data_IF_655845324932
#
_entry.id   IF_655845324932
#
_cell.length_a   1.000
_cell.length_b   1.000
_cell.length_c   1.000
_cell.angle_alpha   90.00
_cell.angle_beta   90.00
_cell.angle_gamma   90.00
#
_symmetry.space_group_name_H-M   'P 1'
#
loop_
_entity.id
_entity.type
_entity.pdbx_description
1 polymer ?
#
# COMPACT_ATOMS: atom_id res chain seq x y z
N UNK A 1 -0.20 23.59 7.23
CA UNK A 1 -0.94 22.18 7.38
C UNK A 1 -1.88 22.19 5.90
N UNK A 2 -2.37 23.52 5.23
CA UNK A 2 -3.23 23.05 3.61
C UNK A 2 -2.24 22.27 2.88
N UNK A 3 -1.02 21.67 2.78
CA UNK A 3 -0.77 21.09 1.41
C UNK A 3 -0.18 19.74 2.30
N UNK A 4 -0.53 19.29 3.31
CA UNK A 4 0.12 18.21 3.92
C UNK A 4 -0.66 16.81 3.64
N UNK A 5 -1.69 16.97 3.22
CA UNK A 5 -2.54 15.43 2.73
C UNK A 5 -2.37 15.68 1.32
N UNK A 6 -1.53 16.66 0.50
CA UNK A 6 -1.04 16.75 -0.71
C UNK A 6 0.59 15.58 -0.56
N UNK A 7 1.25 16.12 0.38
CA UNK A 7 2.64 15.44 0.17
C UNK A 7 2.16 13.89 0.81
N UNK A 8 1.05 13.50 1.76
CA UNK A 8 1.25 12.28 2.04
C UNK A 8 0.40 11.48 0.62
N UNK A 9 0.17 11.96 0.82
CA UNK A 9 -0.76 11.21 -0.70
C UNK A 9 0.46 11.05 -2.42
N UNK A 10 1.26 12.44 -2.50
CA UNK A 10 2.55 12.30 -3.30
C UNK A 10 3.43 11.01 -2.74
N UNK A 11 4.09 10.67 -1.58
CA UNK A 11 4.92 10.38 -1.05
C UNK A 11 4.20 8.33 -1.11
N UNK A 12 2.96 8.28 -0.80
CA UNK A 12 2.48 7.00 -0.58
C UNK A 12 2.52 6.60 -2.06
N UNK A 13 2.04 7.22 -2.76
CA UNK A 13 1.96 6.77 -4.56
C UNK A 13 3.76 6.38 -5.01
N UNK A 14 4.47 7.18 -4.51
CA UNK A 14 6.45 7.00 -4.57
C UNK A 14 6.31 5.62 -3.67
N UNK A 15 5.68 5.67 -2.31
CA UNK A 15 6.08 4.15 -1.91
C UNK A 15 5.45 3.24 -2.33
N UNK A 16 4.45 2.99 -3.10
CA UNK A 16 3.64 2.02 -3.58
C UNK A 16 4.82 1.65 -4.97
N UNK A 17 5.20 2.47 -5.77
CA UNK A 17 6.48 2.29 -6.51
C UNK A 17 7.75 2.14 -6.26
N UNK A 18 8.34 2.30 -5.08
CA UNK A 18 9.51 1.39 -4.49
C UNK A 18 8.99 0.09 -4.06
N UNK A 19 8.01 -0.30 -3.17
CA UNK A 19 7.55 -1.24 -2.93
C UNK A 19 7.32 -2.03 -4.70
N UNK A 20 6.74 -1.69 -5.10
CA UNK A 20 6.90 -2.68 -6.49
C UNK A 20 8.13 -2.59 -6.98
N UNK A 21 9.43 -1.60 -6.95
CA UNK A 21 10.34 -1.80 -7.57
C UNK A 21 11.07 -3.00 -6.83
N UNK A 22 11.31 -2.55 -5.65
CA UNK A 22 11.84 -3.80 -4.61
C UNK A 22 12.16 -4.77 -4.42
N UNK A 23 10.14 -5.31 -4.41
CA UNK A 23 10.27 -6.60 -4.33
C UNK A 23 10.13 -7.04 -6.08
N UNK A 24 9.64 -6.74 -6.82
CA UNK A 24 9.35 -7.60 -8.37
C UNK A 24 10.94 -7.18 -9.10
N UNK A 25 11.69 -5.88 -8.75
CA UNK A 25 13.06 -6.21 -9.88
C UNK A 25 14.07 -6.33 -8.75
N UNK A 26 14.41 -5.90 -7.71
CA UNK A 26 15.91 -6.14 -6.59
C UNK A 26 15.38 -7.34 -5.76
N UNK A 27 14.33 -7.54 -5.24
CA UNK A 27 14.66 -8.56 -3.95
C UNK A 27 13.36 -9.86 -4.48
N UNK A 28 13.15 -10.25 -6.15
CA UNK A 28 12.24 -11.14 -6.71
C UNK A 28 12.34 -12.43 -6.39
N UNK A 29 13.93 -12.95 -6.52
CA UNK A 29 13.68 -14.29 -6.17
C UNK A 29 13.37 -14.54 -4.47
N UNK A 30 13.99 -13.58 -3.56
CA UNK A 30 13.24 -13.42 -1.73
C UNK A 30 12.05 -13.80 -1.64
N UNK A 31 11.52 -12.54 -2.89
CA UNK A 31 10.37 -12.24 -2.46
C UNK A 31 9.10 -13.65 -3.05
N UNK A 32 9.34 -14.30 -4.27
CA UNK A 32 8.66 -15.77 -4.50
C UNK A 32 9.01 -16.32 -3.73
N UNK A 33 9.57 -16.49 -3.21
CA UNK A 33 10.33 -17.53 -2.17
C UNK A 33 9.68 -17.00 -0.42
N UNK A 34 9.24 -16.28 0.09
CA UNK A 34 9.11 -15.83 1.03
C UNK A 34 7.23 -15.94 0.50
N UNK A 35 6.89 -15.83 -0.43
CA UNK A 35 5.14 -16.17 -0.73
C UNK A 35 5.03 -17.86 -0.67
N UNK A 36 6.01 -18.36 -1.17
CA UNK A 36 5.80 -19.77 -1.44
C UNK A 36 5.39 -20.82 0.17
N UNK A 37 6.38 -20.30 0.98
CA UNK A 37 6.46 -20.39 2.27
C UNK A 37 5.54 -19.93 3.45
N UNK A 38 4.53 -19.04 2.65
CA UNK A 38 3.33 -18.42 3.64
C UNK A 38 2.62 -19.71 2.60
N UNK A 39 2.54 -19.72 1.31
CA UNK A 39 1.64 -20.15 1.13
C UNK A 39 1.24 -21.72 1.18
N UNK A 40 2.66 -22.29 1.71
CA UNK A 40 2.86 -23.59 2.34
C UNK A 40 2.50 -23.81 4.07
N UNK A 41 2.22 -22.72 4.65
CA UNK A 41 1.72 -22.36 6.26
C UNK A 41 0.44 -22.34 6.02
N UNK A 42 0.05 -21.54 5.03
CA UNK A 42 -1.44 -21.02 5.20
C UNK A 42 -2.36 -21.86 5.13
N UNK A 43 -2.10 -22.70 3.82
CA UNK A 43 -2.58 -23.80 2.61
C UNK A 43 -3.86 -22.87 2.35
N UNK A 44 -4.01 -22.07 2.23
CA UNK A 44 -4.99 -20.57 1.51
C UNK A 44 -4.59 -19.56 0.81
N UNK A 45 -4.62 -19.78 -0.60
CA UNK A 45 -4.46 -18.19 -1.37
C UNK A 45 -4.88 -17.16 -0.66
N UNK A 46 -5.91 -17.14 -0.57
CA UNK A 46 -6.56 -15.71 0.41
C UNK A 46 -5.51 -15.37 1.36
N UNK A 47 -5.28 -16.52 1.93
CA UNK A 47 -4.99 -15.58 3.19
C UNK A 47 -3.33 -15.64 3.39
N UNK A 48 -2.69 -16.46 2.22
CA UNK A 48 -1.31 -15.78 1.57
C UNK A 48 -1.16 -14.62 0.67
N UNK A 49 -2.47 -13.85 -0.09
CA UNK A 49 -3.02 -12.72 -0.44
C UNK A 49 -2.85 -11.60 0.66
N UNK A 50 -3.68 -11.99 1.90
CA UNK A 50 -4.00 -10.99 2.80
C UNK A 50 -2.12 -11.06 3.68
N UNK A 51 -1.56 -11.70 3.96
CA UNK A 51 -0.37 -11.68 4.58
C UNK A 51 0.52 -10.83 3.79
N UNK A 52 0.56 -10.88 2.51
CA UNK A 52 1.21 -9.84 1.26
C UNK A 52 0.60 -8.71 1.30
N UNK A 53 -0.83 -8.21 1.40
CA UNK A 53 -1.47 -6.90 1.82
C UNK A 53 -0.83 -6.27 2.75
N UNK A 54 -0.69 -7.20 4.03
CA UNK A 54 -0.52 -6.62 5.16
C UNK A 54 1.01 -6.22 5.38
N UNK A 55 1.63 -6.94 4.67
CA UNK A 55 3.19 -6.84 4.72
C UNK A 55 3.41 -5.42 3.94
N UNK A 56 2.72 -5.06 2.56
CA UNK A 56 2.85 -3.88 1.57
C UNK A 56 2.57 -3.10 2.61
N UNK A 57 0.80 -2.78 3.13
CA UNK A 57 0.08 -1.70 4.38
C UNK A 57 1.80 -1.32 5.44
N UNK A 58 2.61 -2.71 5.85
CA UNK A 58 3.14 -2.63 6.73
C UNK A 58 4.74 -1.55 6.09
N UNK A 59 4.65 -1.87 5.45
CA UNK A 59 5.95 -1.45 4.47
C UNK A 59 5.42 0.40 4.45
N UNK A 60 4.43 0.78 3.72
CA UNK A 60 3.77 1.64 3.61
C UNK A 60 4.18 2.39 4.91
N UNK A 61 3.92 1.93 6.12
CA UNK A 61 3.66 1.99 7.69
C UNK A 61 5.06 2.98 7.54
N UNK A 62 6.21 2.40 7.57
CA UNK A 62 7.54 2.64 8.10
C UNK A 62 7.90 3.61 6.82
N UNK A 63 7.92 3.74 5.88
CA UNK A 63 7.72 4.84 4.71
C UNK A 63 7.69 5.94 5.31
N UNK A 64 6.47 6.54 5.52
CA UNK A 64 5.50 7.20 5.33
C UNK A 64 5.98 7.85 7.15
N UNK A 65 5.75 6.97 8.35
CA UNK A 65 6.38 7.41 9.40
C UNK A 65 7.80 7.83 9.56
N UNK A 66 8.52 7.48 8.72
CA UNK A 66 10.01 8.06 8.51
C UNK A 66 9.82 9.26 8.15
N UNK A 67 9.05 9.54 7.05
CA UNK A 67 9.69 10.45 6.00
C UNK A 67 8.55 11.85 6.68
N UNK A 68 7.39 11.81 7.49
CA UNK A 68 6.59 12.63 8.08
C UNK A 68 7.11 12.91 9.27
N UNK A 69 8.04 11.99 10.04
CA UNK A 69 8.33 12.06 11.36
C UNK A 69 6.85 11.69 12.03
N UNK A 70 6.51 10.55 11.81
CA UNK A 70 4.43 11.06 12.30
C UNK A 70 4.38 9.37 12.22
N UNK A 71 4.61 8.43 13.25
CA UNK A 71 3.60 7.10 13.34
C UNK A 71 2.30 7.30 12.77
N UNK A 72 1.31 8.79 12.94
CA UNK A 72 0.20 8.61 12.90
C UNK A 72 -0.19 8.98 11.48
N UNK A 73 0.40 9.76 10.65
CA UNK A 73 0.56 9.70 9.23
C UNK A 73 0.91 8.36 8.59
N UNK A 74 1.71 7.69 9.15
CA UNK A 74 2.04 6.40 8.74
C UNK A 74 0.83 5.26 8.85
N UNK A 75 0.23 5.06 9.99
CA UNK A 75 -0.87 4.70 10.02
C UNK A 75 -2.03 4.51 9.64
N UNK A 76 -1.78 5.79 9.71
CA UNK A 76 -3.24 6.51 8.48
C UNK A 76 -2.91 5.71 6.95
N UNK A 77 -1.79 6.67 6.31
CA UNK A 77 -1.38 5.70 5.16
C UNK A 77 -1.40 3.70 4.53
N UNK A 78 -1.09 3.32 6.23
CA UNK A 78 -1.03 1.98 5.59
C UNK A 78 -2.42 1.58 5.72
N UNK A 79 -3.33 2.10 6.60
CA UNK A 79 -5.10 1.45 6.85
C UNK A 79 -5.75 1.50 5.76
N UNK A 80 -5.36 3.51 4.77
CA UNK A 80 -6.36 3.12 3.69
C UNK A 80 -5.71 3.06 2.78
N UNK A 81 -4.20 2.40 2.25
CA UNK A 81 -4.10 1.57 1.31
C UNK A 81 -4.18 0.25 1.06
N UNK A 82 -4.55 -0.43 2.29
CA UNK A 82 -4.74 -1.59 2.48
C UNK A 82 -6.68 -1.82 2.40
N UNK A 83 -7.14 -1.00 2.85
CA UNK A 83 -8.62 -0.88 3.05
C UNK A 83 -8.98 -0.40 1.56
N UNK A 84 -8.09 -0.13 0.53
CA UNK A 84 -8.55 0.10 -1.29
C UNK A 84 -7.86 -1.34 -1.93
N UNK A 85 -6.85 -1.76 -1.35
CA UNK A 85 -6.71 -3.34 -1.55
C UNK A 85 -7.51 -3.82 -1.91
N UNK A 86 -7.73 -4.75 -0.36
CA UNK A 86 -9.15 -5.44 0.17
C UNK A 86 -10.37 -4.92 -1.07
N UNK A 87 -10.48 -3.66 -1.19
CA UNK A 87 -11.71 -2.99 -1.41
C UNK A 87 -11.69 -3.60 -3.66
N UNK A 88 -10.50 -3.17 -3.93
CA UNK A 88 -11.09 -3.50 -5.18
C UNK A 88 -10.74 -4.93 -5.67
N UNK A 89 -9.65 -5.32 -4.85
CA UNK A 89 -9.40 -6.83 -5.10
C UNK A 89 -10.95 -7.72 -4.96
N UNK A 90 -11.81 -7.55 -4.02
CA UNK A 90 -13.37 -7.70 -3.81
C UNK A 90 -14.28 -7.57 -4.96
N UNK A 91 -14.44 -5.87 -5.28
CA UNK A 91 -15.20 -5.66 -5.76
C UNK A 91 -14.83 -5.32 -7.49
N UNK A 92 -13.60 -4.63 -8.02
CA UNK A 92 -13.19 -4.57 -9.21
C UNK A 92 -12.07 -5.59 -9.86
N UNK A 93 -12.35 -6.62 -10.34
CA UNK A 93 -11.48 -7.21 -11.10
C UNK A 93 -10.87 -6.62 -12.70
N UNK A 94 -9.81 -6.98 -12.61
CA UNK A 94 -8.71 -7.64 -14.38
C UNK A 94 -8.32 -6.12 -14.21
N UNK A 95 -7.98 -4.87 -13.35
CA UNK A 95 -7.47 -3.83 -13.56
C UNK A 95 -5.94 -3.82 -13.67
N UNK A 96 -5.70 -2.89 -15.02
CA UNK A 96 -4.68 -2.23 -15.25
C UNK A 96 -3.41 -1.71 -14.41
N UNK A 97 -1.89 -1.90 -14.31
CA UNK A 97 -1.05 -0.98 -13.68
C UNK A 97 -1.62 0.62 -13.35
N UNK A 98 -2.10 1.26 -14.27
CA UNK A 98 -2.11 2.37 -13.98
C UNK A 98 -3.26 2.57 -13.65
N UNK A 99 -4.46 1.82 -13.90
CA UNK A 99 -5.86 2.12 -13.44
C UNK A 99 -5.24 2.05 -11.73
N UNK A 100 -5.06 1.14 -11.36
CA UNK A 100 -4.93 0.36 -10.18
C UNK A 100 -4.28 1.54 -9.02
N UNK A 101 -3.06 1.92 -10.21
CA UNK A 101 -2.28 3.40 -9.35
C UNK A 101 -2.89 4.56 -9.09
N UNK A 102 -4.19 4.65 -10.18
CA UNK A 102 -4.94 6.13 -10.45
C UNK A 102 -6.10 5.93 -9.01
N UNK A 103 -6.46 4.54 -9.24
CA UNK A 103 -7.51 4.68 -7.99
C UNK A 103 -6.98 5.07 -6.42
N UNK A 104 -6.13 4.68 -5.58
CA UNK A 104 -4.97 4.60 -5.23
C UNK A 104 -4.90 5.82 -4.83
N UNK A 105 -4.22 6.97 -6.16
CA UNK A 105 -3.86 7.91 -5.37
C UNK A 105 -5.20 8.61 -5.11
N UNK A 106 -6.15 8.64 -6.25
CA UNK A 106 -7.62 9.67 -5.89
C UNK A 106 -8.26 9.06 -4.49
N UNK A 107 -8.34 7.97 -4.33
CA UNK A 107 -8.97 7.44 -2.77
C UNK A 107 -8.06 7.95 -1.83
N UNK A 108 -6.91 7.32 -1.45
CA UNK A 108 -5.96 7.97 -0.81
C UNK A 108 -5.84 9.80 -0.81
N UNK A 109 -6.06 10.30 -1.86
CA UNK A 109 -6.01 12.04 -1.64
C UNK A 109 -7.01 12.68 -1.08
N UNK A 110 -8.08 11.75 -1.26
CA UNK A 110 -9.68 12.11 -1.19
C UNK A 110 -9.52 11.83 0.83
N UNK A 111 -9.41 10.56 0.99
CA UNK A 111 -9.46 10.46 2.33
C UNK A 111 -8.26 11.84 3.32
N UNK A 112 -7.19 11.56 2.28
CA UNK A 112 -6.37 13.00 3.28
C UNK A 112 -6.93 14.33 3.39
N UNK A 113 -7.51 14.78 2.72
CA UNK A 113 -7.97 15.95 2.35
C UNK A 113 -9.01 15.88 3.18
N UNK A 114 -9.90 15.15 3.33
CA UNK A 114 -10.64 15.07 4.72
C UNK A 114 -10.17 15.36 6.25
N UNK A 115 -9.38 14.97 6.45
CA UNK A 115 -8.52 14.59 7.74
C UNK A 115 -7.23 15.48 7.51
N UNK A 116 -6.75 16.54 6.44
CA UNK A 116 -5.92 17.72 6.70
C UNK A 116 -6.03 18.92 5.86
N UNK A 117 -7.08 18.68 5.25
CA UNK A 117 -6.99 19.73 4.25
C UNK A 117 -7.73 20.81 4.20
N UNK A 118 -8.46 21.04 6.11
CA UNK A 118 -8.62 22.53 6.67
C UNK A 118 -7.50 22.99 7.89
#
# INVERSE_FOLDING_TARGET
MHLLWFYVAIVLALSDVLHTTLMWKVFNNFYILLGGLIDQTTHSTWQTWVIHEIMEAGFHFIILSIVFLSPTVGILAALIHFVIDVTHTVFIRDMGILEHRALHFVCESLFFIILFGF
#
